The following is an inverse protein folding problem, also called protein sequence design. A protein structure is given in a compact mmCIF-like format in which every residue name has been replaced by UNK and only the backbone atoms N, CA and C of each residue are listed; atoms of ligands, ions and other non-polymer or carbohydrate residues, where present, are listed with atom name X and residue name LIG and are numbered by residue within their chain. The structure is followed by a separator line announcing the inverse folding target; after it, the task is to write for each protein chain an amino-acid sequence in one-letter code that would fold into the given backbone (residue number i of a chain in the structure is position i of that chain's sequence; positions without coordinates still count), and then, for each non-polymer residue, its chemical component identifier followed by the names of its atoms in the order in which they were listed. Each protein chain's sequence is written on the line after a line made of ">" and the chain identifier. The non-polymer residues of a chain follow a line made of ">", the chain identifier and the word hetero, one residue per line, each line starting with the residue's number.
data_IF_330199238007
#
_entry.id   IF_330199238007
#
_cell.length_a   1.000
_cell.length_b   1.000
_cell.length_c   1.000
_cell.angle_alpha   90.00
_cell.angle_beta   90.00
_cell.angle_gamma   90.00
#
_symmetry.space_group_name_H-M   'P 1'
#
loop_
_entity.id
_entity.type
_entity.pdbx_description
1 polymer ?
#
# COMPACT_ATOMS: atom_id res chain seq x y z
N UNK A 1 -6.19 -11.19 19.68
CA UNK A 1 -5.20 -11.29 18.25
C UNK A 1 -5.56 -10.57 16.99
N UNK A 2 -3.79 -10.53 16.31
CA UNK A 2 -4.20 -9.47 15.40
C UNK A 2 -4.10 -10.56 13.92
N UNK A 3 -5.17 -9.68 13.38
CA UNK A 3 -5.65 -10.48 11.82
C UNK A 3 -4.64 -10.74 10.90
N UNK A 4 -4.15 -11.76 10.82
CA UNK A 4 -3.46 -12.36 10.52
C UNK A 4 -3.62 -12.02 8.77
N UNK A 5 -3.97 -11.48 7.84
CA UNK A 5 -4.86 -11.51 6.44
C UNK A 5 -4.19 -10.23 6.25
N UNK A 6 -2.85 -10.32 5.14
CA UNK A 6 -2.49 -9.56 4.40
C UNK A 6 -2.78 -9.14 2.78
N UNK A 7 -3.31 -8.59 2.69
CA UNK A 7 -3.89 -7.69 1.33
C UNK A 7 -2.97 -6.72 0.73
N UNK A 8 -2.37 -6.98 -0.35
CA UNK A 8 -1.60 -6.27 -1.57
C UNK A 8 -2.31 -5.91 -2.48
N UNK A 9 -2.46 -4.22 -2.60
CA UNK A 9 -3.02 -3.22 -3.84
C UNK A 9 -2.47 -4.15 -5.13
N UNK A 10 -2.98 -4.22 -6.44
CA UNK A 10 -3.11 -4.43 -7.18
C UNK A 10 -3.68 -3.68 -8.69
N UNK A 11 -3.29 -2.78 -9.19
CA UNK A 11 -3.63 -1.69 -10.15
C UNK A 11 -3.11 -1.67 -11.32
N UNK A 12 -3.93 -1.47 -12.37
CA UNK A 12 -3.55 -1.15 -14.04
C UNK A 12 -2.42 -0.34 -13.86
N UNK A 13 -0.97 -0.50 -14.37
CA UNK A 13 0.12 0.29 -14.35
C UNK A 13 0.76 -0.02 -12.77
N UNK A 14 0.67 -1.07 -12.48
CA UNK A 14 1.17 -1.94 -11.34
C UNK A 14 2.85 -1.31 -11.28
N UNK A 15 3.21 -1.22 -10.05
CA UNK A 15 5.17 -0.84 -9.76
C UNK A 15 5.40 -2.45 -9.86
N UNK A 16 5.79 -3.24 -10.23
CA UNK A 16 6.06 -4.67 -10.36
C UNK A 16 7.22 -4.98 -9.29
N UNK A 17 7.96 -3.92 -9.20
CA UNK A 17 9.26 -4.42 -8.10
C UNK A 17 8.36 -4.36 -6.82
N UNK A 18 7.69 -3.21 -6.33
CA UNK A 18 7.42 -3.01 -5.04
C UNK A 18 6.01 -3.97 -4.88
N UNK A 19 5.62 -4.39 -5.99
CA UNK A 19 4.59 -4.80 -5.31
C UNK A 19 5.02 -6.39 -5.42
N UNK A 20 6.32 -6.99 -6.13
CA UNK A 20 7.12 -8.11 -6.03
C UNK A 20 7.81 -8.10 -3.94
N UNK A 21 7.83 -7.34 -3.75
CA UNK A 21 7.98 -7.05 -2.15
C UNK A 21 7.45 -7.73 -1.73
N UNK A 22 6.01 -7.05 -1.31
CA UNK A 22 4.76 -7.72 -0.74
C UNK A 22 4.79 -9.21 -1.01
N UNK A 23 4.59 -9.48 -2.10
CA UNK A 23 4.49 -10.98 -2.25
C UNK A 23 5.38 -12.00 -1.78
N UNK A 24 6.74 -11.62 -1.88
CA UNK A 24 7.98 -11.94 -1.45
C UNK A 24 8.11 -12.29 -0.22
N UNK A 25 7.83 -11.27 0.49
CA UNK A 25 7.54 -11.25 2.19
C UNK A 25 6.18 -11.94 2.73
N UNK A 26 5.46 -11.71 2.30
CA UNK A 26 3.80 -11.90 2.82
C UNK A 26 3.29 -13.47 2.24
N UNK A 27 3.64 -13.64 0.66
CA UNK A 27 2.88 -14.46 0.13
C UNK A 27 3.82 -15.62 -0.19
N UNK A 28 5.05 -15.79 0.20
CA UNK A 28 5.57 -17.07 0.45
C UNK A 28 5.71 -18.06 1.38
N UNK A 29 5.15 -18.93 1.53
CA UNK A 29 4.84 -20.12 2.58
C UNK A 29 6.21 -20.04 3.60
N UNK A 30 5.76 -19.65 4.68
CA UNK A 30 6.96 -20.21 5.67
C UNK A 30 6.76 -20.80 6.59
N UNK A 31 7.02 -22.33 6.45
CA UNK A 31 6.52 -23.62 7.04
C UNK A 31 7.66 -23.61 8.22
N UNK A 32 8.90 -22.65 8.43
CA UNK A 32 9.40 -22.92 9.17
C UNK A 32 8.96 -21.72 11.12
N UNK A 33 7.85 -20.94 10.71
CA UNK A 33 7.36 -19.73 11.24
C UNK A 33 5.42 -20.80 11.72
N UNK A 34 5.46 -22.03 11.35
CA UNK A 34 4.86 -23.15 12.30
C UNK A 34 2.72 -21.93 10.93
N UNK A 35 1.93 -22.10 12.24
CA UNK A 35 0.67 -22.01 11.57
C UNK A 35 0.28 -20.56 12.16
N UNK A 36 1.10 -19.65 12.91
CA UNK A 36 1.56 -18.26 13.17
C UNK A 36 1.72 -17.25 11.77
N UNK A 37 2.15 -17.26 10.89
CA UNK A 37 2.56 -16.78 9.73
C UNK A 37 1.34 -16.10 9.06
N UNK A 38 1.46 -14.69 8.12
CA UNK A 38 0.68 -14.21 7.80
C UNK A 38 -0.40 -15.03 6.79
N UNK A 39 -1.70 -14.74 6.11
CA UNK A 39 -1.89 -14.99 4.83
C UNK A 39 -2.01 -13.90 4.36
N UNK A 40 -2.28 -14.30 2.70
CA UNK A 40 -1.58 -13.28 1.54
C UNK A 40 -2.81 -13.43 1.00
N UNK A 41 -3.17 -12.32 0.23
CA UNK A 41 -4.00 -11.72 -0.97
C UNK A 41 -3.91 -10.86 -1.38
N UNK A 42 -4.40 -10.92 -3.23
CA UNK A 42 -4.44 -9.42 -3.55
C UNK A 42 -5.69 -8.94 -4.18
N UNK A 43 -5.78 -7.55 -3.92
CA UNK A 43 -6.99 -7.14 -4.09
C UNK A 43 -6.94 -6.02 -5.34
N UNK A 44 -7.29 -6.28 -6.32
CA UNK A 44 -7.46 -5.28 -7.77
C UNK A 44 -8.21 -3.69 -7.55
N UNK A 45 -7.50 -3.14 -7.83
CA UNK A 45 -8.17 -1.62 -7.99
C UNK A 45 -9.47 -1.67 -8.98
N UNK A 46 -8.60 -2.12 -10.25
CA UNK A 46 -9.82 -2.20 -11.30
C UNK A 46 -10.15 -4.07 -11.79
N UNK A 47 -11.72 -3.88 -12.24
CA UNK A 47 -11.74 -5.63 -12.61
C UNK A 47 -10.89 -6.15 -13.63
N UNK A 48 -10.49 -7.63 -13.49
CA UNK A 48 -10.38 -8.55 -14.83
C UNK A 48 -8.54 -7.94 -14.85
N UNK A 49 -8.11 -8.13 -15.87
CA UNK A 49 -6.67 -8.56 -16.33
C UNK A 49 -5.82 -7.07 -16.35
N UNK A 50 -5.03 -6.88 -15.31
CA UNK A 50 -3.95 -5.81 -15.36
C UNK A 50 -2.66 -5.39 -15.82
N UNK A 51 -1.88 -4.55 -15.78
CA UNK A 51 -0.90 -4.57 -16.51
C UNK A 51 -0.08 -3.58 -15.46
N UNK A 52 1.18 -4.42 -15.21
CA UNK A 52 2.27 -3.96 -14.60
C UNK A 52 3.54 -3.49 -15.29
N UNK A 53 4.65 -2.85 -14.93
CA UNK A 53 5.80 -2.14 -15.22
C UNK A 53 6.27 -3.46 -15.95
N UNK A 54 7.16 -3.73 -17.38
CA UNK A 54 7.78 -4.20 -18.07
C UNK A 54 7.23 -5.45 -18.79
N UNK A 55 5.40 -5.37 -19.06
CA UNK A 55 5.18 -6.11 -20.11
C UNK A 55 4.48 -7.30 -19.43
N UNK A 56 4.27 -7.12 -18.09
CA UNK A 56 3.73 -8.38 -17.74
C UNK A 56 2.45 -8.09 -17.35
N UNK A 57 1.37 -8.82 -17.49
CA UNK A 57 -0.13 -8.63 -17.35
C UNK A 57 -0.23 -9.68 -16.12
N UNK A 58 -1.60 -9.81 -15.15
CA UNK A 58 -2.04 -10.90 -13.96
C UNK A 58 -3.32 -10.68 -14.00
N UNK A 59 -3.80 -11.44 -13.32
CA UNK A 59 -4.69 -11.22 -12.39
C UNK A 59 -4.62 -11.52 -11.13
N UNK A 60 -5.81 -11.65 -10.14
CA UNK A 60 -5.59 -11.32 -9.14
C UNK A 60 -6.79 -11.85 -8.69
N UNK A 61 -6.74 -12.10 -7.00
CA UNK A 61 -8.29 -13.08 -6.56
C UNK A 61 -9.05 -12.09 -6.32
N UNK A 62 -9.14 -10.97 -6.43
CA UNK A 62 -10.44 -10.33 -5.85
C UNK A 62 -10.41 -8.80 -5.83
N UNK A 63 -11.31 -8.17 -5.42
CA UNK A 63 -11.65 -6.67 -5.79
C UNK A 63 -10.92 -5.76 -4.40
N UNK A 64 -11.86 -4.63 -4.53
CA UNK A 64 -11.52 -3.80 -3.19
C UNK A 64 -12.39 -4.22 -1.89
N UNK A 65 -13.54 -5.43 -2.35
CA UNK A 65 -14.16 -6.07 -1.02
C UNK A 65 -13.21 -7.14 0.13
N UNK A 66 -12.20 -7.17 -1.09
CA UNK A 66 -10.90 -7.85 -0.09
C UNK A 66 -10.26 -7.15 1.41
N UNK A 67 -10.43 -5.88 1.39
CA UNK A 67 -9.69 -4.87 2.15
C UNK A 67 -10.47 -4.87 3.42
N UNK A 68 -12.35 -5.34 3.35
CA UNK A 68 -12.97 -5.22 4.85
C UNK A 68 -12.54 -5.83 5.04
N UNK A 69 -11.70 -7.14 4.89
CA UNK A 69 -11.52 -8.20 5.83
C UNK A 69 -10.01 -8.50 6.02
N UNK A 70 -9.23 -7.36 5.56
CA UNK A 70 -7.46 -6.89 5.97
C UNK A 70 -7.34 -6.91 7.49
N UNK A 71 -6.10 -7.47 8.00
CA UNK A 71 -5.27 -6.93 9.05
C UNK A 71 -4.23 -5.81 8.67
N UNK A 72 -3.71 -5.69 7.63
CA UNK A 72 -2.79 -5.34 7.20
C UNK A 72 -3.19 -4.90 5.39
N UNK A 73 -2.69 -3.60 5.12
CA UNK A 73 -3.04 -3.27 3.92
C UNK A 73 -1.45 -2.95 3.06
N UNK A 74 -1.44 -3.42 2.39
CA UNK A 74 0.28 -2.80 1.08
C UNK A 74 -0.53 -1.89 0.15
N UNK A 75 0.05 -1.03 -0.17
CA UNK A 75 0.08 -0.37 -1.08
C UNK A 75 1.64 -0.01 -2.18
N UNK A 76 1.84 -0.70 -2.68
CA UNK A 76 3.41 -0.71 -3.54
C UNK A 76 3.21 -0.07 -4.48
N UNK A 77 3.77 1.31 -3.83
CA UNK A 77 4.10 2.03 -5.26
C UNK A 77 2.67 2.85 -6.04
N UNK A 78 2.51 3.31 -6.49
CA UNK A 78 1.16 4.14 -7.67
C UNK A 78 1.52 4.03 -9.24
N UNK A 79 0.50 4.44 -9.69
CA UNK A 79 1.07 4.53 -11.28
C UNK A 79 1.25 5.86 -11.83
N UNK A 80 1.56 7.21 -10.60
CA UNK A 80 1.84 8.57 -11.03
C UNK A 80 1.47 9.05 -9.89
N UNK A 81 2.15 9.98 -9.13
CA UNK A 81 1.81 11.33 -8.10
C UNK A 81 0.53 12.13 -9.11
N UNK A 82 0.63 12.17 -10.24
CA UNK A 82 -0.67 13.39 -10.92
C UNK A 82 -1.51 12.30 -10.93
N UNK A 83 -1.61 11.08 -11.24
CA UNK A 83 -3.06 10.30 -11.60
C UNK A 83 -3.63 10.37 -10.33
N UNK A 84 -4.98 10.51 -10.16
CA UNK A 84 -6.18 10.23 -9.39
C UNK A 84 -6.13 8.86 -8.59
N UNK A 85 -6.57 9.01 -7.27
CA UNK A 85 -6.85 7.87 -6.33
C UNK A 85 -8.26 8.10 -6.61
N UNK A 86 -8.83 6.51 -6.56
CA UNK A 86 -10.70 6.25 -6.53
C UNK A 86 -10.43 6.64 -5.45
N UNK A 87 -12.22 6.69 -5.29
CA UNK A 87 -12.78 7.78 -4.24
C UNK A 87 -13.37 6.24 -3.66
N UNK A 88 -13.74 5.50 -4.17
CA UNK A 88 -14.04 3.64 -3.74
C UNK A 88 -12.76 3.06 -2.67
N UNK A 89 -11.12 3.59 -3.25
CA UNK A 89 -10.16 2.99 -3.00
C UNK A 89 -9.86 3.96 -1.49
N UNK A 90 -9.84 4.92 -1.51
CA UNK A 90 -9.99 5.72 -0.48
C UNK A 90 -10.65 5.88 0.97
N UNK A 91 -12.44 5.16 0.48
CA UNK A 91 -13.25 4.60 1.52
C UNK A 91 -12.91 3.58 1.83
N UNK A 92 -12.25 2.65 1.10
CA UNK A 92 -12.00 1.22 1.92
C UNK A 92 -10.82 1.16 2.70
N UNK A 93 -9.76 2.19 2.13
CA UNK A 93 -8.33 2.39 2.93
C UNK A 93 -9.13 3.21 4.46
N UNK A 94 -9.65 3.93 4.56
CA UNK A 94 -10.45 4.55 5.78
C UNK A 94 -11.10 3.85 6.54
N UNK A 95 -11.91 3.02 5.96
CA UNK A 95 -12.76 2.28 6.67
C UNK A 95 -11.71 1.40 7.53
N UNK A 96 -10.79 0.58 6.31
CA UNK A 96 -10.06 -0.22 7.16
C UNK A 96 -9.19 0.07 8.40
N UNK A 97 -8.63 1.22 8.10
CA UNK A 97 -8.02 1.95 9.19
C UNK A 97 -8.76 2.61 10.34
N UNK A 98 -9.93 2.42 10.37
CA UNK A 98 -10.74 3.16 11.43
C UNK A 98 -10.93 1.27 12.28
N UNK A 99 -10.76 0.17 11.50
CA UNK A 99 -10.82 -0.84 12.09
C UNK A 99 -10.26 -1.72 12.81
N UNK A 100 -8.94 -0.83 13.24
CA UNK A 100 -7.50 -1.13 13.00
C UNK A 100 -6.74 -1.62 12.73
N UNK A 101 -6.44 -2.16 11.15
CA UNK A 101 -5.90 -2.64 10.14
C UNK A 101 -4.70 -1.69 10.15
N UNK A 102 -3.36 -2.08 9.47
CA UNK A 102 -2.26 -1.18 9.59
C UNK A 102 -2.37 -1.28 7.95
N UNK A 103 -1.78 0.42 7.93
CA UNK A 103 -1.65 0.46 6.75
C UNK A 103 -0.28 0.82 6.06
N UNK A 104 -0.25 0.20 5.27
CA UNK A 104 1.64 0.06 4.62
C UNK A 104 1.82 0.72 3.11
N UNK A 105 2.95 1.83 3.09
CA UNK A 105 2.82 2.45 1.78
C UNK A 105 4.39 2.04 1.08
N UNK A 106 4.71 1.49 0.19
CA UNK A 106 6.38 1.70 -0.37
C UNK A 106 6.35 2.03 -1.21
N UNK A 107 7.33 3.47 -2.23
CA UNK A 107 7.37 4.04 -2.84
C UNK A 107 6.42 5.06 -3.16
N UNK A 108 5.92 5.25 -4.43
CA UNK A 108 4.82 6.05 -4.52
C UNK A 108 3.93 5.59 -3.88
N UNK A 109 3.36 4.85 -3.35
CA UNK A 109 2.32 4.41 -2.78
C UNK A 109 2.18 5.11 -1.74
N UNK A 110 2.71 6.05 -1.54
CA UNK A 110 2.63 7.16 -0.17
C UNK A 110 1.38 8.10 -0.84
N UNK A 111 1.29 8.49 -2.03
CA UNK A 111 -0.10 9.37 -2.51
C UNK A 111 -0.77 8.69 -2.06
N UNK A 112 -1.21 7.41 -2.23
CA UNK A 112 -2.59 6.80 -1.96
C UNK A 112 -3.03 7.78 -0.58
N UNK A 113 -2.34 7.05 -0.12
CA UNK A 113 -2.40 7.23 1.82
C UNK A 113 -2.61 8.65 2.03
N UNK A 114 -1.53 9.60 1.45
CA UNK A 114 -2.18 11.24 1.32
C UNK A 114 -3.56 11.27 0.76
N UNK A 115 -3.65 11.11 -0.55
CA UNK A 115 -5.13 11.52 -1.13
C UNK A 115 -6.15 10.82 -0.14
N UNK A 116 -6.33 9.64 0.80
CA UNK A 116 -7.13 9.31 1.57
C UNK A 116 -7.19 10.26 2.98
N UNK A 117 -6.27 10.93 2.93
CA UNK A 117 -5.93 11.56 4.28
C UNK A 117 -5.63 10.77 5.82
N UNK A 118 -4.93 9.75 5.24
CA UNK A 118 -4.63 9.11 6.23
C UNK A 118 -3.36 9.10 6.67
N UNK A 119 -2.16 9.94 6.24
CA UNK A 119 -1.25 11.05 6.88
C UNK A 119 -1.41 12.19 7.44
N UNK A 120 -2.66 12.96 7.98
CA UNK A 120 -2.17 14.04 8.18
C UNK A 120 -2.06 14.40 9.14
N UNK A 121 -0.83 15.43 9.58
CA UNK A 121 -0.46 15.27 11.21
C UNK A 121 0.32 14.10 11.55
N UNK A 122 1.29 13.27 10.42
CA UNK A 122 1.87 12.26 10.71
C UNK A 122 2.93 12.53 10.25
N UNK A 123 4.03 11.78 10.84
CA UNK A 123 5.55 11.48 9.77
C UNK A 123 5.43 10.57 8.49
N UNK A 124 5.50 11.11 7.53
CA UNK A 124 5.84 10.08 6.58
C UNK A 124 7.23 10.18 5.89
N UNK A 125 7.04 9.01 5.03
CA UNK A 125 8.95 9.55 3.65
C UNK A 125 8.35 8.74 2.72
N UNK A 126 8.76 8.93 1.41
CA UNK A 126 8.49 8.00 0.09
C UNK A 126 9.66 7.90 -0.51
N UNK A 127 9.69 7.70 -1.46
CA UNK A 127 10.93 7.63 -2.80
C UNK A 127 11.55 8.96 -2.67
N UNK A 128 12.76 9.00 -2.50
CA UNK A 128 13.30 10.21 -2.54
C UNK A 128 13.21 11.11 -3.85
N UNK A 129 13.01 10.89 -4.84
CA UNK A 129 12.40 11.45 -5.76
C UNK A 129 10.99 12.40 -5.78
N UNK A 130 10.39 11.86 -4.55
CA UNK A 130 8.69 12.37 -4.32
C UNK A 130 8.99 12.67 -3.16
N UNK A 131 9.67 13.45 -2.24
CA UNK A 131 9.50 13.87 -0.98
C UNK A 131 9.53 15.31 -1.03
N UNK A 132 9.64 16.04 -2.06
CA UNK A 132 9.53 17.75 -2.10
C UNK A 132 8.15 17.53 -2.75
N UNK A 133 7.58 16.77 -3.62
CA UNK A 133 6.40 16.97 -3.96
C UNK A 133 5.15 16.72 -3.18
N UNK A 134 5.35 15.99 -2.28
CA UNK A 134 4.46 15.09 -1.30
C UNK A 134 4.38 16.01 -0.50
N UNK A 135 5.52 17.09 -0.05
CA UNK A 135 5.26 17.79 1.27
C UNK A 135 4.53 19.37 0.94
N UNK A 136 4.86 19.78 -0.51
CA UNK A 136 4.65 20.67 -1.30
C UNK A 136 3.04 20.43 -1.90
N UNK A 137 2.44 19.45 -2.15
CA UNK A 137 0.54 19.27 -2.02
C UNK A 137 0.33 18.88 -0.88
N UNK A 138 0.78 18.31 -0.30
CA UNK A 138 -0.05 17.94 1.37
C UNK A 138 0.85 18.13 2.29
N UNK A 139 0.72 19.51 2.87
CA UNK A 139 1.14 20.57 3.68
C UNK A 139 1.13 19.88 5.26
N UNK A 140 0.11 19.40 5.49
CA UNK A 140 0.06 19.20 7.09
C UNK A 140 0.31 17.55 7.04
N UNK A 141 1.03 16.81 5.83
CA UNK A 141 2.19 15.58 6.11
C UNK A 141 3.25 15.77 6.83
N UNK A 142 4.21 15.51 7.69
CA UNK A 142 5.37 15.52 7.99
C UNK A 142 6.23 14.76 7.22
N UNK A 143 6.81 15.35 6.32
CA UNK A 143 7.80 14.63 5.16
C UNK A 143 9.10 14.51 5.68
N UNK A 144 9.73 13.60 5.88
CA UNK A 144 11.09 13.09 6.69
C UNK A 144 11.99 12.60 5.31
N UNK A 145 12.61 13.31 4.65
CA UNK A 145 13.41 12.55 3.76
C UNK A 145 14.76 12.28 4.00
N UNK A 146 15.58 11.32 3.38
CA UNK A 146 16.80 10.76 3.79
C UNK A 146 16.52 9.91 4.13
N UNK A 147 15.43 8.69 4.58
CA UNK A 147 14.57 7.75 5.98
C UNK A 147 14.43 6.58 4.90
N UNK A 148 14.72 5.13 5.19
CA UNK A 148 14.45 4.12 4.63
C UNK A 148 12.84 3.77 4.55
N UNK A 149 12.46 4.47 5.52
CA UNK A 149 11.17 4.58 6.35
C UNK A 149 10.55 5.23 7.62
N UNK A 150 9.04 5.07 7.89
CA UNK A 150 8.96 5.65 9.07
C UNK A 150 7.64 4.87 9.61
N UNK A 151 7.66 4.58 10.96
CA UNK A 151 6.73 3.82 11.23
C UNK A 151 5.94 4.86 12.31
N UNK A 152 4.82 4.93 12.13
CA UNK A 152 3.98 6.17 12.70
C UNK A 152 2.75 5.05 13.63
N UNK A 153 3.19 3.93 14.01
CA UNK A 153 2.08 3.53 14.67
C UNK A 153 1.46 2.14 13.57
N UNK A 154 0.04 2.47 13.47
CA UNK A 154 -0.61 1.54 12.53
C UNK A 154 -0.79 2.34 11.15
N UNK A 155 0.12 3.27 10.82
CA UNK A 155 0.72 3.75 9.25
C UNK A 155 2.09 3.83 8.89
N UNK A 156 2.24 2.78 7.93
CA UNK A 156 3.96 2.93 7.52
C UNK A 156 4.26 3.22 6.66
N UNK A 157 5.15 3.85 6.08
CA UNK A 157 5.62 4.67 5.10
C UNK A 157 6.85 4.18 4.58
N UNK A 158 7.75 3.65 3.31
CA UNK A 158 9.01 3.36 3.17
C UNK A 158 8.92 4.36 1.68
N UNK A 159 10.60 4.51 1.78
CA UNK A 159 11.25 5.32 0.44
C UNK A 159 11.45 4.36 -0.44
N UNK A 160 10.70 2.73 -0.53
CA UNK A 160 11.61 1.93 -1.96
C UNK A 160 12.15 1.28 -1.43
#
# INVERSE_FOLDING_TARGET
>A
MNNPLVVALAYDGLCTFEFGIAVEIFGLARPEMGDNWYRFAVAGVEPGELRATGGIRLMVDGGLELLAEAGTIIVPGWRGADVPVPAALCEQLIAAHQRGARILSICSGVFVLAAAGLLDKRQATTHWRYTDLLQQRYPAIQVTPDVLYIDSGDVLTSAG
#
